data_IF_758036630080
#
_entry.id   IF_758036630080
#
_cell.length_a   1.000
_cell.length_b   1.000
_cell.length_c   1.000
_cell.angle_alpha   90.00
_cell.angle_beta   90.00
_cell.angle_gamma   90.00
#
_symmetry.space_group_name_H-M   'P 1'
#
loop_
_entity.id
_entity.type
_entity.pdbx_description
1 polymer ?
#
# COMPACT_ATOMS: atom_id res chain seq x y z
N UNK A 1 13.82 53.47 -13.35
CA UNK A 1 13.96 53.26 -11.94
C UNK A 1 12.91 52.08 -11.96
N UNK A 2 13.70 51.03 -11.96
CA UNK A 2 13.13 49.90 -11.22
C UNK A 2 13.94 49.32 -9.69
N UNK A 3 13.37 49.75 -8.91
CA UNK A 3 13.94 49.39 -7.44
C UNK A 3 13.83 48.06 -7.07
N UNK A 4 14.85 47.58 -6.99
CA UNK A 4 15.08 45.90 -6.47
C UNK A 4 14.60 46.30 -4.84
N UNK A 5 13.88 45.43 -4.80
CA UNK A 5 13.72 44.78 -3.35
C UNK A 5 13.99 43.94 -3.10
N UNK A 6 15.39 43.57 -2.23
CA UNK A 6 16.11 42.49 -2.01
C UNK A 6 14.62 41.51 -1.09
N UNK A 7 15.14 40.10 -1.35
CA UNK A 7 14.12 38.86 -0.58
C UNK A 7 14.76 39.24 0.97
N UNK A 8 13.88 39.45 2.01
CA UNK A 8 13.77 39.48 3.12
C UNK A 8 14.44 38.80 3.75
N UNK A 9 15.01 38.60 4.28
CA UNK A 9 15.91 36.65 5.23
C UNK A 9 14.83 36.51 5.85
N UNK A 10 14.42 35.15 5.00
CA UNK A 10 13.40 34.37 5.96
C UNK A 10 14.28 34.11 7.40
N UNK A 11 13.67 34.22 8.35
CA UNK A 11 14.78 34.08 10.18
C UNK A 11 14.77 33.10 10.61
N UNK A 12 15.84 33.04 10.82
CA UNK A 12 16.25 31.44 11.36
C UNK A 12 15.23 30.87 12.07
N UNK A 13 14.43 30.40 12.14
CA UNK A 13 13.68 29.43 13.16
C UNK A 13 13.51 28.25 12.78
N UNK A 14 14.19 27.64 11.60
CA UNK A 14 14.31 26.23 11.53
C UNK A 14 14.47 25.03 12.80
N UNK A 15 15.29 25.31 13.81
CA UNK A 15 15.00 24.53 15.05
C UNK A 15 13.58 23.82 15.32
N UNK A 16 12.78 24.40 15.78
CA UNK A 16 11.39 24.19 16.02
C UNK A 16 10.70 23.70 15.44
N UNK A 17 10.57 23.63 14.34
CA UNK A 17 9.85 22.94 13.17
C UNK A 17 10.77 21.52 12.75
N UNK A 18 11.80 21.23 12.82
CA UNK A 18 12.46 20.19 12.23
C UNK A 18 12.20 19.18 13.63
N UNK A 19 12.65 19.91 14.70
CA UNK A 19 12.29 19.37 16.20
C UNK A 19 10.90 18.72 16.09
N UNK A 20 9.70 19.72 15.93
CA UNK A 20 8.55 18.95 16.00
C UNK A 20 8.16 17.82 14.89
N UNK A 21 8.28 18.05 13.87
CA UNK A 21 8.46 16.67 12.95
C UNK A 21 9.38 15.40 13.82
N UNK A 22 10.23 15.69 14.19
CA UNK A 22 11.04 14.88 14.79
C UNK A 22 10.70 13.87 16.11
N UNK A 23 9.90 14.86 16.73
CA UNK A 23 8.62 14.86 17.86
C UNK A 23 7.48 13.59 17.42
N UNK A 24 6.96 14.34 16.52
CA UNK A 24 5.92 13.56 15.83
C UNK A 24 5.88 12.32 15.10
N UNK A 25 7.42 12.34 14.52
CA UNK A 25 7.62 10.88 14.29
C UNK A 25 8.15 9.88 15.44
N UNK A 26 8.70 10.46 16.13
CA UNK A 26 9.19 9.95 17.49
C UNK A 26 7.95 9.42 18.37
N UNK A 27 6.86 10.03 18.83
CA UNK A 27 5.35 9.79 19.02
C UNK A 27 4.74 8.72 18.17
N UNK A 28 4.48 9.06 16.95
CA UNK A 28 4.14 8.12 15.91
C UNK A 28 5.11 6.66 16.26
N UNK A 29 6.00 6.00 16.17
CA UNK A 29 7.42 5.11 16.30
C UNK A 29 7.34 4.11 17.70
N UNK A 30 6.56 5.39 19.13
CA UNK A 30 6.73 4.78 20.31
C UNK A 30 5.19 4.28 20.28
N UNK A 31 4.32 4.31 19.35
CA UNK A 31 2.92 3.67 20.05
C UNK A 31 3.10 2.39 18.83
N UNK A 32 4.25 2.39 18.09
CA UNK A 32 4.62 1.43 17.21
C UNK A 32 4.98 -0.04 17.61
N UNK A 33 5.74 0.17 18.42
CA UNK A 33 7.17 -0.34 19.45
C UNK A 33 6.61 -1.87 19.79
N UNK A 34 5.03 -1.78 20.58
CA UNK A 34 4.81 -2.96 21.33
C UNK A 34 3.68 -4.18 20.22
N UNK A 35 3.48 -3.70 19.35
CA UNK A 35 2.77 -4.45 18.39
C UNK A 35 3.46 -4.78 16.89
N UNK A 36 3.69 -6.32 16.60
CA UNK A 36 4.51 -6.62 15.75
C UNK A 36 3.55 -6.34 14.17
N UNK A 37 3.83 -5.40 13.15
CA UNK A 37 3.46 -5.48 12.03
C UNK A 37 2.51 -6.30 11.54
N UNK A 38 1.53 -6.44 10.97
CA UNK A 38 0.90 -7.10 9.96
C UNK A 38 2.00 -7.73 8.62
N UNK A 39 2.37 -6.25 8.22
CA UNK A 39 3.38 -6.38 7.01
C UNK A 39 4.95 -5.46 7.38
N UNK A 40 6.32 -6.11 7.17
CA UNK A 40 6.78 -4.97 7.24
C UNK A 40 8.05 -5.55 6.35
N UNK A 41 8.58 -4.03 6.00
CA UNK A 41 9.54 -4.35 4.51
C UNK A 41 10.96 -3.21 4.91
N UNK A 42 11.62 -4.24 4.16
CA UNK A 42 12.74 -3.37 4.29
C UNK A 42 13.13 -2.97 2.77
N UNK A 43 13.54 -1.95 2.55
CA UNK A 43 13.84 -0.95 1.39
C UNK A 43 15.55 -0.95 1.41
N UNK A 44 15.75 -0.99 0.36
CA UNK A 44 17.55 -0.81 -0.38
C UNK A 44 17.32 -0.05 -1.86
N UNK A 45 17.69 1.44 -1.65
CA UNK A 45 17.86 2.29 -3.16
C UNK A 45 19.12 1.79 -3.66
N UNK A 46 19.41 1.60 -5.15
CA UNK A 46 20.37 1.96 -5.46
C UNK A 46 20.66 3.08 -5.94
N UNK A 47 21.51 3.72 -6.51
CA UNK A 47 21.85 5.11 -7.21
C UNK A 47 21.04 5.21 -8.03
N UNK A 48 20.38 6.28 -8.21
CA UNK A 48 19.66 6.46 -9.39
C UNK A 48 18.44 5.55 -9.51
N UNK A 49 18.20 5.27 -8.53
CA UNK A 49 16.22 4.65 -8.30
C UNK A 49 15.66 5.44 -8.85
N UNK A 50 14.46 5.17 -9.63
CA UNK A 50 13.27 5.70 -10.29
C UNK A 50 12.31 5.61 -8.49
N UNK A 51 11.89 7.33 -8.52
CA UNK A 51 10.93 8.10 -7.21
C UNK A 51 9.91 6.84 -7.18
N UNK A 52 8.80 6.90 -8.70
CA UNK A 52 8.09 5.92 -8.58
C UNK A 52 7.98 4.62 -8.30
N UNK A 53 8.63 4.28 -7.98
CA UNK A 53 9.49 2.60 -7.34
C UNK A 53 9.05 3.01 -6.05
N UNK A 54 9.94 3.86 -5.25
CA UNK A 54 10.09 4.15 -4.42
C UNK A 54 8.76 4.66 -3.77
N UNK A 55 7.77 5.72 -3.94
CA UNK A 55 6.38 5.68 -3.46
C UNK A 55 5.95 4.88 -3.93
N UNK A 56 5.61 4.56 -4.77
CA UNK A 56 4.54 2.94 -5.54
C UNK A 56 4.62 1.94 -4.26
N UNK A 57 5.52 2.04 -3.52
CA UNK A 57 5.63 0.91 -2.66
C UNK A 57 4.90 1.77 -1.12
N UNK A 58 5.64 2.48 -0.81
CA UNK A 58 5.39 3.40 0.12
C UNK A 58 4.56 4.21 0.73
N UNK A 59 3.84 4.69 -0.11
CA UNK A 59 2.28 5.36 -0.44
C UNK A 59 1.12 4.42 -0.06
N UNK A 60 1.05 3.04 -1.02
CA UNK A 60 0.13 2.02 -0.52
C UNK A 60 0.89 1.62 1.22
N UNK A 61 1.57 1.37 1.19
CA UNK A 61 1.89 1.13 2.89
C UNK A 61 1.40 1.97 3.92
N UNK A 62 1.79 3.62 3.81
CA UNK A 62 1.01 4.20 4.52
C UNK A 62 -0.64 4.19 4.65
N UNK A 63 -0.99 4.00 3.51
CA UNK A 63 -2.63 4.71 3.24
C UNK A 63 -2.86 3.02 4.39
N UNK A 64 -2.26 1.76 4.21
CA UNK A 64 -2.77 0.27 4.61
C UNK A 64 -2.19 0.43 6.38
N UNK A 65 -1.41 1.14 6.15
CA UNK A 65 -0.74 1.80 7.71
C UNK A 65 -1.71 1.29 8.85
N UNK A 66 -3.07 2.75 9.14
CA UNK A 66 -3.67 3.15 9.70
C UNK A 66 -5.34 3.31 9.34
N UNK A 67 -6.00 3.09 9.89
CA UNK A 67 -7.74 3.24 9.08
C UNK A 67 -8.23 5.08 9.25
N UNK A 68 -7.33 5.74 9.68
CA UNK A 68 -7.66 7.16 10.19
C UNK A 68 -7.00 8.14 9.22
N UNK A 69 -6.04 7.28 8.46
CA UNK A 69 -5.20 7.92 7.34
C UNK A 69 -4.19 9.39 8.06
N UNK A 70 -3.88 8.74 9.21
CA UNK A 70 -3.03 9.63 10.39
C UNK A 70 -1.57 9.21 10.10
N UNK A 71 -1.27 8.09 9.01
CA UNK A 71 0.07 7.65 8.61
C UNK A 71 1.06 7.06 9.66
N UNK A 72 -0.29 6.35 10.64
CA UNK A 72 0.84 5.75 12.10
C UNK A 72 1.13 4.33 11.37
N UNK A 73 2.05 3.70 11.80
CA UNK A 73 2.56 2.93 11.38
C UNK A 73 2.63 1.55 12.26
N UNK A 74 1.16 1.21 12.09
CA UNK A 74 0.55 0.25 12.93
C UNK A 74 0.55 -0.84 12.10
N UNK A 75 0.10 -1.21 11.70
CA UNK A 75 -0.16 -2.45 10.34
C UNK A 75 0.41 -2.63 9.47
N UNK A 76 1.21 -1.74 8.69
CA UNK A 76 2.02 -2.22 7.92
C UNK A 76 3.84 -1.14 8.10
N UNK A 77 4.73 -1.02 8.03
CA UNK A 77 6.20 -0.81 8.60
C UNK A 77 6.95 -0.42 7.26
N UNK A 78 7.59 -0.09 7.23
CA UNK A 78 8.82 -0.05 6.24
C UNK A 78 9.88 0.89 6.60
N UNK A 79 11.32 0.40 6.06
CA UNK A 79 12.81 1.04 6.50
C UNK A 79 13.19 1.40 5.64
N UNK A 80 13.51 2.70 4.87
CA UNK A 80 14.90 2.32 4.01
C UNK A 80 15.88 2.42 4.72
N UNK A 81 16.66 1.52 4.20
CA UNK A 81 18.39 0.80 5.26
C UNK A 81 19.26 1.13 4.51
N UNK A 82 20.17 1.90 5.08
CA UNK A 82 21.72 2.64 4.49
C UNK A 82 22.63 2.79 5.38
N UNK A 83 23.56 3.01 5.10
CA UNK A 83 24.73 3.65 6.22
C UNK A 83 24.09 5.18 7.34
N UNK A 84 24.97 5.13 8.41
CA UNK A 84 24.05 6.72 8.74
C UNK A 84 24.88 7.43 7.80
N UNK A 85 23.72 8.53 7.98
CA UNK A 85 24.18 9.62 6.87
C UNK A 85 24.41 9.58 5.37
N UNK A 86 23.85 8.25 4.87
CA UNK A 86 23.58 7.98 3.09
C UNK A 86 22.33 8.43 3.18
N UNK A 87 22.64 9.08 1.51
CA UNK A 87 21.74 9.44 0.60
C UNK A 87 21.92 8.68 -0.55
N UNK A 88 20.71 8.05 -1.11
CA UNK A 88 20.78 7.74 -2.33
C UNK A 88 20.02 8.86 -3.25
N UNK A 89 20.75 8.99 -4.76
CA UNK A 89 20.26 10.17 -5.24
C UNK A 89 19.12 9.48 -6.54
N UNK A 90 17.94 9.80 -6.43
CA UNK A 90 16.97 8.89 -6.93
C UNK A 90 17.56 9.58 -8.64
N UNK A 91 17.05 8.97 -9.89
CA UNK A 91 17.09 9.43 -11.33
C UNK A 91 16.47 10.41 -11.80
N UNK A 92 15.71 11.33 -11.12
CA UNK A 92 15.25 12.21 -11.04
C UNK A 92 16.11 13.60 -10.08
N UNK A 93 16.79 13.55 -9.70
CA UNK A 93 18.04 14.07 -8.70
C UNK A 93 17.73 14.14 -7.56
N UNK A 94 16.48 13.86 -6.56
CA UNK A 94 16.06 14.09 -5.82
C UNK A 94 17.03 12.96 -4.53
N UNK A 95 16.96 13.47 -3.33
CA UNK A 95 17.91 13.06 -2.35
C UNK A 95 17.39 12.36 -1.23
N UNK A 96 17.14 11.15 -1.24
CA UNK A 96 16.72 10.23 0.23
C UNK A 96 17.51 9.50 1.08
N UNK A 97 17.46 10.17 2.06
CA UNK A 97 18.06 9.58 3.10
C UNK A 97 17.77 7.88 3.95
N UNK A 98 18.58 7.11 4.26
CA UNK A 98 18.29 6.15 4.83
C UNK A 98 17.65 6.66 6.24
N UNK A 99 16.76 6.29 6.41
CA UNK A 99 15.57 6.46 8.33
C UNK A 99 16.07 5.33 8.93
N UNK A 100 16.73 3.83 8.62
CA UNK A 100 17.79 2.96 9.67
C UNK A 100 18.49 2.43 8.98
N UNK A 101 19.62 1.66 10.27
CA UNK A 101 20.70 1.02 9.73
C UNK A 101 20.50 0.01 9.07
N UNK A 102 21.45 -0.97 8.39
CA UNK A 102 21.18 -2.77 8.33
C UNK A 102 20.19 -3.29 9.30
N UNK A 103 19.32 -3.58 9.85
CA UNK A 103 18.15 -4.42 10.81
C UNK A 103 18.37 -5.62 9.79
N UNK A 104 18.45 -6.61 10.77
CA UNK A 104 18.17 -8.08 10.67
C UNK A 104 17.40 -8.49 9.62
N UNK A 105 17.14 -8.79 8.51
CA UNK A 105 16.53 -9.35 7.39
C UNK A 105 15.53 -10.31 8.16
N UNK A 106 15.92 -11.05 8.62
CA UNK A 106 14.44 -11.82 10.05
C UNK A 106 13.26 -10.70 10.40
N UNK A 107 13.62 -9.78 10.52
CA UNK A 107 12.52 -8.50 10.86
C UNK A 107 11.82 -8.48 10.12
N UNK A 108 11.93 -8.58 8.71
CA UNK A 108 10.86 -8.18 7.59
C UNK A 108 10.48 -9.40 7.20
N UNK A 109 9.13 -9.06 6.89
CA UNK A 109 8.45 -10.26 5.59
C UNK A 109 9.10 -10.13 4.57
N UNK A 110 9.42 -8.94 3.47
CA UNK A 110 9.93 -8.68 2.52
C UNK A 110 11.09 -7.76 2.73
N UNK A 111 12.31 -8.00 2.01
CA UNK A 111 13.49 -7.29 1.88
C UNK A 111 13.23 -6.83 -0.08
N UNK A 112 13.39 -5.56 -0.07
CA UNK A 112 13.16 -5.24 -1.53
C UNK A 112 14.19 -4.31 -1.66
N UNK A 113 14.74 -4.83 -3.14
CA UNK A 113 16.07 -3.92 -4.10
C UNK A 113 15.45 -2.68 -4.99
N UNK A 114 15.53 -1.71 -4.83
CA UNK A 114 14.91 -0.45 -5.90
C UNK A 114 16.52 -0.40 -7.30
N UNK A 115 16.44 -0.77 -8.07
CA UNK A 115 17.09 -0.55 -9.14
C UNK A 115 17.14 0.29 -9.47
N UNK A 116 18.47 1.17 -10.06
CA UNK A 116 18.93 2.50 -10.50
C UNK A 116 19.03 2.34 -12.07
N UNK A 117 19.61 2.90 -12.87
CA UNK A 117 20.12 3.17 -14.29
C UNK A 117 21.09 2.19 -14.66
N UNK A 118 20.67 1.47 -15.70
CA UNK A 118 22.10 0.08 -15.61
C UNK A 118 23.14 0.56 -15.76
N UNK A 119 23.49 1.51 -16.40
CA UNK A 119 25.69 2.00 -16.02
C UNK A 119 25.60 2.57 -14.36
N UNK A 120 24.88 2.49 -13.55
CA UNK A 120 25.22 2.74 -12.16
C UNK A 120 24.70 1.54 -11.37
N UNK A 121 24.34 0.65 -11.95
CA UNK A 121 23.89 -0.57 -10.72
C UNK A 121 25.46 -1.29 -9.85
N UNK A 122 26.48 -0.88 -10.84
CA UNK A 122 27.89 -1.46 -9.79
C UNK A 122 28.36 -0.04 -8.38
N UNK A 123 27.76 0.86 -8.44
CA UNK A 123 27.70 1.61 -7.82
C UNK A 123 27.21 1.99 -6.33
N UNK A 124 26.64 0.84 -6.18
CA UNK A 124 25.78 0.67 -4.96
C UNK A 124 27.01 0.41 -3.79
N UNK A 125 26.56 0.74 -2.46
CA UNK A 125 27.11 0.01 -1.94
C UNK A 125 27.66 -1.38 -1.97
N UNK A 126 28.91 -1.72 -1.31
CA UNK A 126 28.88 -3.29 -1.14
C UNK A 126 28.06 -3.60 -0.18
N UNK A 127 27.83 -3.38 0.58
CA UNK A 127 27.12 -3.45 2.18
C UNK A 127 25.09 -3.80 1.29
N UNK A 128 24.79 -3.44 0.47
CA UNK A 128 23.58 -3.60 0.28
C UNK A 128 23.37 -4.80 -0.91
N UNK A 129 24.61 -5.70 -1.38
CA UNK A 129 24.62 -6.68 -1.78
C UNK A 129 25.08 -7.67 -1.28
N UNK A 130 25.82 -7.37 -0.14
CA UNK A 130 25.78 -8.69 1.19
C UNK A 130 24.49 -8.58 2.08
N UNK A 131 24.03 -7.81 2.32
CA UNK A 131 22.89 -7.29 2.82
C UNK A 131 21.40 -8.72 1.94
N UNK A 132 21.53 -8.52 0.64
CA UNK A 132 20.72 -9.12 0.14
C UNK A 132 20.83 -10.98 0.08
N UNK A 133 22.17 -11.04 -0.42
CA UNK A 133 22.44 -12.30 0.00
C UNK A 133 22.64 -12.99 0.94
N UNK A 134 22.52 -12.27 2.28
CA UNK A 134 21.88 -12.67 4.05
C UNK A 134 20.70 -12.85 4.08
N UNK A 135 19.79 -11.95 3.37
CA UNK A 135 18.24 -11.92 3.35
C UNK A 135 17.64 -13.42 2.61
N UNK A 136 18.21 -13.63 1.58
CA UNK A 136 18.37 -14.79 0.96
C UNK A 136 17.94 -15.93 1.19
N UNK A 137 19.53 -15.89 2.37
CA UNK A 137 20.31 -17.23 3.00
C UNK A 137 19.30 -17.18 3.83
N UNK A 138 18.78 -16.33 4.70
CA UNK A 138 17.93 -16.69 5.82
C UNK A 138 16.40 -16.85 5.34
N UNK A 139 16.25 -17.03 4.23
CA UNK A 139 14.58 -17.21 3.37
C UNK A 139 13.92 -15.70 3.65
N UNK A 140 14.09 -15.08 3.98
CA UNK A 140 13.38 -13.72 3.80
C UNK A 140 13.23 -13.56 2.13
N UNK A 141 12.26 -13.89 1.82
CA UNK A 141 11.76 -13.47 0.20
C UNK A 141 12.38 -11.92 -0.01
N UNK A 142 12.60 -11.64 -1.09
CA UNK A 142 13.67 -10.59 -2.02
C UNK A 142 12.53 -10.23 -3.09
N UNK A 143 12.60 -9.19 -3.17
CA UNK A 143 11.59 -8.47 -4.34
C UNK A 143 12.69 -7.35 -5.20
N UNK A 144 12.74 -7.52 -6.03
CA UNK A 144 13.62 -6.55 -7.12
C UNK A 144 12.78 -6.22 -8.01
N UNK A 145 13.01 -4.16 -7.82
CA UNK A 145 11.84 -3.42 -8.91
C UNK A 145 12.80 -2.76 -9.94
N UNK A 146 12.01 -2.26 -10.50
CA UNK A 146 12.94 -1.80 -12.09
C UNK A 146 14.16 -2.92 -12.42
N UNK A 147 14.91 -2.50 -12.79
CA UNK A 147 16.22 -2.81 -12.93
C UNK A 147 17.14 -3.67 -11.55
N UNK A 148 16.16 -3.63 -10.50
CA UNK A 148 16.69 -4.63 -9.95
C UNK A 148 16.19 -6.48 -10.18
N UNK A 149 15.64 -6.61 -11.23
CA UNK A 149 15.84 -8.02 -11.45
C UNK A 149 17.12 -8.10 -11.85
N UNK A 150 18.06 -6.96 -12.52
CA UNK A 150 19.15 -7.47 -12.76
C UNK A 150 20.36 -7.43 -11.59
N UNK A 151 19.80 -6.81 -10.62
CA UNK A 151 20.63 -7.17 -9.49
C UNK A 151 21.00 -8.30 -8.78
N UNK A 152 19.43 -8.91 -8.68
CA UNK A 152 19.18 -10.25 -8.18
C UNK A 152 19.73 -11.23 -9.01
N UNK A 153 19.71 -11.52 -10.41
CA UNK A 153 20.25 -12.13 -11.58
C UNK A 153 21.41 -11.87 -11.10
N UNK A 154 22.56 -10.89 -11.12
CA UNK A 154 23.86 -10.94 -10.75
C UNK A 154 24.31 -10.89 -9.32
N UNK A 155 23.51 -11.43 -8.09
CA UNK A 155 23.79 -11.91 -6.88
C UNK A 155 23.34 -13.36 -6.86
N UNK A 156 23.19 -13.79 -8.51
CA UNK A 156 22.54 -15.73 -8.57
C UNK A 156 21.29 -15.79 -8.08
N UNK A 157 20.59 -15.04 -7.61
CA UNK A 157 19.28 -15.34 -6.98
C UNK A 157 17.96 -15.70 -8.04
N UNK A 158 18.32 -15.61 -8.64
CA UNK A 158 17.56 -15.70 -9.89
C UNK A 158 17.73 -17.36 -10.58
N UNK A 159 18.73 -17.91 -10.33
CA UNK A 159 19.14 -19.29 -10.69
C UNK A 159 17.61 -20.22 -11.01
N UNK A 160 17.73 -20.69 -12.00
CA UNK A 160 16.41 -21.84 -12.72
C UNK A 160 15.30 -20.86 -12.13
N UNK A 161 14.68 -19.63 -11.82
CA UNK A 161 14.04 -18.72 -11.93
C UNK A 161 13.34 -18.15 -13.16
N UNK A 162 12.35 -17.44 -13.30
CA UNK A 162 11.71 -16.67 -14.25
C UNK A 162 11.85 -15.25 -13.70
N UNK A 163 11.91 -14.21 -14.45
CA UNK A 163 12.32 -13.08 -14.04
C UNK A 163 11.09 -12.04 -15.28
N UNK A 164 10.52 -10.97 -14.49
CA UNK A 164 9.73 -10.30 -14.85
C UNK A 164 10.39 -8.82 -15.37
N UNK A 165 10.25 -8.57 -16.13
CA UNK A 165 11.43 -7.10 -16.60
C UNK A 165 11.07 -6.45 -17.60
N UNK A 166 11.34 -5.08 -17.40
CA UNK A 166 10.46 -4.15 -17.85
C UNK A 166 10.86 -4.20 -19.45
N UNK A 167 9.86 -3.67 -20.25
CA UNK A 167 10.21 -4.04 -21.70
C UNK A 167 11.06 -3.29 -22.93
N UNK A 168 11.49 -2.09 -22.19
CA UNK A 168 12.78 -1.63 -21.79
C UNK A 168 14.04 -1.82 -22.41
N UNK A 169 14.06 -2.65 -21.23
CA UNK A 169 15.61 -3.34 -20.78
C UNK A 169 15.41 -5.01 -20.93
N UNK A 170 14.39 -5.37 -22.10
CA UNK A 170 14.47 -7.01 -22.35
C UNK A 170 15.66 -7.39 -23.23
N UNK A 171 16.41 -6.63 -24.13
CA UNK A 171 17.28 -6.74 -24.82
C UNK A 171 18.21 -6.78 -23.86
N UNK A 172 18.10 -5.58 -23.37
CA UNK A 172 20.16 -5.79 -21.90
C UNK A 172 19.95 -6.66 -21.06
N UNK A 173 18.78 -7.44 -21.00
CA UNK A 173 18.65 -8.26 -19.70
C UNK A 173 18.60 -9.95 -20.53
N UNK A 174 18.82 -10.10 -21.55
CA UNK A 174 18.76 -11.11 -22.37
C UNK A 174 20.22 -11.22 -22.67
N UNK A 175 20.58 -10.27 -23.11
CA UNK A 175 22.25 -10.39 -23.14
C UNK A 175 23.13 -10.77 -21.95
N UNK A 176 23.00 -9.92 -20.70
CA UNK A 176 23.71 -9.91 -19.80
C UNK A 176 23.54 -10.97 -18.82
N UNK A 177 22.00 -12.19 -18.99
CA UNK A 177 21.82 -12.91 -18.92
C UNK A 177 21.20 -14.26 -19.72
N UNK A 178 21.65 -14.49 -20.17
CA UNK A 178 21.35 -15.74 -21.78
C UNK A 178 20.45 -16.77 -21.11
N UNK A 179 20.95 -17.17 -20.35
CA UNK A 179 20.35 -18.31 -19.58
C UNK A 179 18.97 -18.47 -18.50
N UNK A 180 18.49 -17.24 -18.20
CA UNK A 180 17.41 -16.73 -17.48
C UNK A 180 16.49 -16.29 -18.32
N UNK A 181 15.27 -17.15 -17.52
CA UNK A 181 14.02 -17.18 -18.62
C UNK A 181 13.31 -16.01 -17.86
N UNK A 182 12.60 -15.15 -18.91
CA UNK A 182 11.87 -13.74 -18.42
C UNK A 182 10.64 -13.54 -19.26
N UNK A 183 9.88 -12.61 -18.69
CA UNK A 183 8.58 -12.36 -19.05
C UNK A 183 8.81 -10.41 -19.21
N UNK A 184 7.86 -10.20 -19.78
CA UNK A 184 8.04 -8.30 -20.19
C UNK A 184 6.48 -7.88 -20.06
N UNK A 185 5.69 -8.94 -19.76
CA UNK A 185 4.25 -8.93 -20.18
C UNK A 185 3.29 -9.33 -18.44
N UNK A 186 3.77 -9.64 -17.41
CA UNK A 186 3.51 -9.17 -16.41
C UNK A 186 3.72 -8.50 -15.36
N UNK A 187 2.89 -8.13 -14.50
CA UNK A 187 2.96 -6.74 -13.84
C UNK A 187 3.79 -7.60 -12.52
N UNK A 188 3.98 -8.14 -12.14
CA UNK A 188 5.05 -9.27 -11.39
C UNK A 188 5.23 -10.23 -11.65
N UNK A 189 6.15 -11.15 -11.02
CA UNK A 189 6.30 -12.53 -11.34
C UNK A 189 7.02 -12.84 -9.49
N UNK A 190 6.47 -14.04 -9.11
CA UNK A 190 6.54 -14.47 -7.76
C UNK A 190 7.01 -16.01 -8.06
N UNK A 191 8.67 -16.35 -7.74
CA UNK A 191 9.08 -17.53 -7.69
C UNK A 191 9.92 -17.91 -6.71
N UNK A 192 9.10 -18.92 -6.01
CA UNK A 192 9.93 -19.32 -4.75
C UNK A 192 10.58 -18.66 -3.43
N UNK A 193 9.90 -17.39 -3.11
CA UNK A 193 10.40 -16.07 -2.35
C UNK A 193 11.54 -15.18 -3.34
N UNK A 194 11.96 -15.03 -4.66
CA UNK A 194 12.20 -13.80 -5.53
C UNK A 194 11.24 -13.40 -6.36
N UNK A 195 10.62 -11.63 -5.86
CA UNK A 195 9.50 -11.50 -7.02
C UNK A 195 10.19 -10.11 -7.83
N UNK A 196 10.04 -10.24 -8.82
CA UNK A 196 10.24 -9.40 -9.68
C UNK A 196 9.11 -8.31 -10.44
N UNK A 197 9.32 -6.95 -10.48
CA UNK A 197 8.38 -6.11 -10.87
C UNK A 197 9.08 -5.11 -12.04
N UNK A 198 8.73 -5.25 -13.15
CA UNK A 198 8.93 -4.48 -14.02
C UNK A 198 9.35 -2.92 -13.50
N UNK A 199 9.01 -2.22 -12.62
CA UNK A 199 9.10 -0.94 -12.36
C UNK A 199 7.44 -0.11 -12.69
N UNK A 200 7.80 1.12 -12.68
CA UNK A 200 6.20 2.06 -12.94
C UNK A 200 5.27 1.57 -12.07
N UNK A 201 4.16 2.21 -12.65
CA UNK A 201 2.48 1.29 -11.92
C UNK A 201 2.55 -0.27 -11.57
N UNK A 202 3.42 -1.18 -12.25
CA UNK A 202 3.16 -2.18 -11.66
C UNK A 202 3.60 -2.31 -10.52
N UNK A 203 4.53 -1.47 -9.31
CA UNK A 203 5.11 -2.02 -8.66
C UNK A 203 3.31 -1.61 -7.52
N UNK A 204 2.22 -1.05 -7.92
CA UNK A 204 1.16 -0.40 -7.15
C UNK A 204 0.24 -2.06 -7.14
N UNK A 205 0.16 -2.91 -8.49
CA UNK A 205 -0.50 -4.20 -8.59
C UNK A 205 0.02 -5.29 -7.27
N UNK A 206 1.46 -5.47 -7.74
CA UNK A 206 1.74 -6.49 -5.97
C UNK A 206 1.76 -5.64 -5.05
N UNK A 207 2.16 -4.43 -4.67
CA UNK A 207 1.89 -3.90 -3.25
C UNK A 207 0.41 -4.31 -2.58
N UNK A 208 -0.42 -3.78 -3.65
CA UNK A 208 -1.92 -4.55 -3.57
C UNK A 208 -2.25 -5.51 -2.87
N UNK A 209 -1.55 -6.79 -3.66
CA UNK A 209 -1.57 -8.15 -3.70
C UNK A 209 -0.85 -8.32 -2.14
N UNK A 210 0.08 -7.90 -1.91
CA UNK A 210 0.95 -8.36 -0.61
C UNK A 210 0.29 -7.63 0.79
N UNK A 211 -0.36 -6.10 0.71
CA UNK A 211 -1.52 -5.76 1.38
C UNK A 211 -2.38 -6.80 1.92
N UNK A 212 -3.26 -7.32 0.35
CA UNK A 212 -4.31 -8.22 0.74
C UNK A 212 -4.36 -8.85 1.54
N UNK A 213 -3.09 -9.59 1.25
CA UNK A 213 -2.54 -10.90 2.11
C UNK A 213 -2.27 -10.96 3.40
N UNK A 214 -1.58 -9.79 3.86
CA UNK A 214 -0.88 -9.99 5.03
C UNK A 214 -1.81 -8.69 6.18
N UNK A 215 -2.30 -7.99 5.33
CA UNK A 215 -2.86 -7.44 6.55
C UNK A 215 -4.99 -7.34 6.00
N UNK A 216 -5.47 -7.85 4.73
CA UNK A 216 -6.82 -8.28 4.56
C UNK A 216 -7.22 -7.37 3.00
N UNK A 217 -8.54 -7.80 2.56
CA UNK A 217 -8.97 -7.47 1.20
C UNK A 217 -9.60 -5.77 1.79
N UNK A 218 -9.77 -5.07 2.80
CA UNK A 218 -10.52 -3.51 3.68
C UNK A 218 -9.24 -2.91 3.19
N UNK A 219 -8.17 -2.98 3.28
CA UNK A 219 -6.83 -2.51 3.80
C UNK A 219 -6.21 -2.12 1.88
N UNK A 220 -6.19 -3.23 1.44
CA UNK A 220 -5.60 -2.91 -0.07
C UNK A 220 -7.00 -2.58 -0.72
N UNK A 221 -8.36 -2.29 -0.69
CA UNK A 221 -9.19 -1.48 -1.36
C UNK A 221 -8.91 0.02 -0.81
N UNK A 222 -8.70 -0.36 0.63
CA UNK A 222 -8.10 1.27 1.14
C UNK A 222 -7.27 2.19 0.26
N UNK A 223 -5.97 1.30 0.57
CA UNK A 223 -4.98 1.88 -0.24
C UNK A 223 -5.28 1.82 -1.58
N UNK A 224 -5.77 1.57 -2.55
CA UNK A 224 -6.22 1.80 -3.74
C UNK A 224 -7.07 2.71 -4.47
N UNK A 225 -7.68 2.64 -3.57
CA UNK A 225 -8.80 4.06 -2.98
C UNK A 225 -8.50 5.29 -2.80
N UNK A 226 -7.42 5.53 -2.35
CA UNK A 226 -6.61 6.28 -1.56
C UNK A 226 -5.90 7.36 -2.78
N UNK A 227 -5.08 6.04 -3.55
CA UNK A 227 -4.17 6.46 -4.97
C UNK A 227 -4.71 6.80 -5.91
N UNK A 228 -6.65 7.39 -5.71
CA UNK A 228 -7.08 7.06 -6.90
C UNK A 228 -7.36 6.11 -8.20
N UNK A 229 -6.74 4.75 -8.19
CA UNK A 229 -6.37 3.88 -8.60
C UNK A 229 -8.13 3.33 -9.09
N UNK A 230 -8.37 3.81 -10.44
CA UNK A 230 -9.73 3.00 -10.77
C UNK A 230 -9.31 1.14 -11.49
N UNK A 231 -9.97 0.85 -10.53
CA UNK A 231 -9.83 -1.07 -10.92
C UNK A 231 -9.40 -1.54 -12.21
N UNK A 232 -9.95 -0.93 -12.84
CA UNK A 232 -9.74 -0.82 -14.62
C UNK A 232 -8.57 -1.23 -15.48
N UNK A 233 -7.49 -0.44 -14.75
CA UNK A 233 -5.88 -0.50 -15.72
C UNK A 233 -4.92 -2.12 -14.72
N UNK A 234 -5.46 -1.91 -13.68
CA UNK A 234 -4.41 -3.25 -12.67
C UNK A 234 -4.82 -4.71 -12.41
N UNK A 235 -6.06 -4.67 -13.20
CA UNK A 235 -6.38 -6.12 -12.45
C UNK A 235 -6.96 -6.96 -13.94
N UNK A 236 -5.99 -6.38 -15.21
CA UNK A 236 -5.87 -7.39 -16.33
C UNK A 236 -4.74 -9.07 -16.32
N UNK A 237 -4.11 -8.58 -14.83
CA UNK A 237 -3.04 -9.68 -14.20
C UNK A 237 -3.59 -10.84 -13.45
N UNK A 238 -4.57 -10.64 -12.27
CA UNK A 238 -5.33 -11.18 -11.65
C UNK A 238 -6.50 -12.52 -11.74
N UNK A 239 -6.78 -12.36 -13.08
CA UNK A 239 -7.77 -13.58 -13.27
C UNK A 239 -7.34 -14.73 -13.46
N UNK A 240 -6.50 -15.20 -12.52
CA UNK A 240 -6.24 -16.73 -13.03
C UNK A 240 -6.50 -17.40 -11.22
N UNK A 241 -7.82 -17.11 -10.98
CA UNK A 241 -8.46 -17.80 -9.77
C UNK A 241 -8.65 -17.62 -8.58
N UNK A 242 -9.02 -16.82 -8.12
CA UNK A 242 -9.71 -16.68 -6.54
C UNK A 242 -11.14 -15.52 -6.43
N UNK A 243 -11.90 -15.92 -6.72
CA UNK A 243 -13.51 -14.44 -6.43
C UNK A 243 -13.05 -13.80 -4.98
N UNK A 244 -12.56 -12.60 -5.10
CA UNK A 244 -12.90 -11.62 -4.15
C UNK A 244 -14.20 -11.08 -4.40
N UNK A 245 -15.13 -10.86 -3.72
CA UNK A 245 -16.25 -10.87 -3.30
C UNK A 245 -17.16 -9.60 -3.88
N UNK A 246 -16.50 -8.53 -4.72
CA UNK A 246 -16.94 -7.91 -5.74
C UNK A 246 -16.80 -8.73 -7.39
N UNK A 247 -17.77 -8.81 -7.27
CA UNK A 247 -18.27 -9.01 -9.17
C UNK A 247 -17.95 -8.03 -9.42
N UNK A 248 -16.88 -7.92 -10.43
CA UNK A 248 -17.02 -6.75 -11.61
C UNK A 248 -18.02 -6.22 -12.05
N UNK A 249 -18.92 -5.11 -11.62
CA UNK A 249 -19.80 -4.59 -12.24
C UNK A 249 -19.13 -3.67 -13.65
N UNK A 250 -19.45 -4.01 -15.05
CA UNK A 250 -19.33 -2.92 -16.13
C UNK A 250 -20.04 -1.98 -16.21
N UNK A 251 -21.21 -1.56 -15.12
CA UNK A 251 -22.15 -1.04 -14.89
C UNK A 251 -21.51 0.34 -13.99
N UNK A 252 -21.16 1.15 -14.52
CA UNK A 252 -20.31 2.68 -14.16
C UNK A 252 -20.68 3.37 -13.50
N UNK A 253 -21.83 3.29 -12.75
CA UNK A 253 -23.12 4.12 -12.31
C UNK A 253 -23.44 3.18 -10.60
N UNK A 254 -22.87 2.17 -11.17
CA UNK A 254 -23.28 0.93 -9.89
C UNK A 254 -21.72 0.91 -9.52
N UNK A 255 -20.75 1.40 -9.77
CA UNK A 255 -19.30 0.92 -9.69
C UNK A 255 -18.80 2.60 -8.71
N UNK A 256 -19.96 4.17 -8.92
CA UNK A 256 -19.96 5.11 -8.84
C UNK A 256 -20.50 4.92 -7.40
N UNK A 257 -22.03 4.01 -7.33
CA UNK A 257 -22.38 4.29 -6.30
C UNK A 257 -21.74 3.46 -5.08
N UNK A 258 -20.86 2.42 -5.38
CA UNK A 258 -19.85 1.87 -4.74
C UNK A 258 -19.21 2.54 -3.67
N UNK A 259 -18.43 3.27 -4.72
CA UNK A 259 -17.39 4.21 -4.25
C UNK A 259 -18.02 5.57 -3.04
N UNK A 260 -19.44 5.95 -3.28
CA UNK A 260 -19.91 7.01 -2.76
C UNK A 260 -20.76 6.07 -1.31
N UNK A 261 -20.78 4.82 -1.53
CA UNK A 261 -21.26 4.59 -0.25
C UNK A 261 -20.15 4.09 0.78
N UNK A 262 -18.57 3.99 0.15
CA UNK A 262 -17.39 3.62 0.98
C UNK A 262 -16.54 4.86 0.95
N UNK A 263 -17.06 6.38 1.17
CA UNK A 263 -16.20 7.32 0.98
C UNK A 263 -16.86 8.32 1.88
N UNK A 264 -18.67 7.53 1.95
CA UNK A 264 -19.76 8.53 3.27
C UNK A 264 -19.90 7.15 4.43
N UNK A 265 -18.89 7.65 5.38
CA UNK A 265 -19.23 6.47 6.35
C UNK A 265 -20.02 7.19 7.64
N UNK A 266 -20.90 7.72 7.35
CA UNK A 266 -21.62 8.68 8.25
C UNK A 266 -23.61 8.23 8.10
N UNK A 267 -24.01 9.08 8.82
CA UNK A 267 -25.69 8.69 8.69
C UNK A 267 -26.38 9.06 7.72
N UNK A 268 -25.79 10.11 6.59
CA UNK A 268 -26.04 10.94 5.54
C UNK A 268 -26.27 9.44 4.12
N UNK A 269 -26.23 8.72 4.45
CA UNK A 269 -25.97 7.53 3.39
C UNK A 269 -27.34 6.90 3.12
N UNK A 270 -28.63 7.08 2.27
CA UNK A 270 -29.43 6.24 2.20
C UNK A 270 -29.09 5.59 1.05
N UNK A 271 -29.88 4.75 0.46
CA UNK A 271 -30.01 3.52 -0.71
C UNK A 271 -30.60 4.47 -1.82
N UNK A 272 -31.73 5.64 -1.69
CA UNK A 272 -32.58 6.62 -1.93
C UNK A 272 -31.91 7.57 -2.33
N UNK A 273 -30.70 8.44 -1.64
CA UNK A 273 -29.97 9.12 -1.94
C UNK A 273 -28.81 9.31 -2.78
N UNK A 274 -28.19 7.88 -2.59
CA UNK A 274 -27.40 7.01 -3.64
C UNK A 274 -27.99 6.66 -4.91
N UNK A 275 -29.27 6.48 -4.68
CA UNK A 275 -29.80 6.43 -6.71
C UNK A 275 -29.55 7.67 -6.97
N UNK A 276 -30.24 8.61 -6.66
CA UNK A 276 -30.33 9.58 -7.02
C UNK A 276 -29.38 10.25 -7.69
N UNK A 277 -27.94 10.40 -6.63
CA UNK A 277 -26.18 10.45 -7.49
C UNK A 277 -26.03 9.83 -8.13
N UNK A 278 -26.44 8.38 -8.31
CA UNK A 278 -25.70 7.84 -9.90
C UNK A 278 -27.20 8.11 -10.81
N UNK A 279 -28.34 9.41 -10.99
CA UNK A 279 -29.00 8.99 -11.78
C UNK A 279 -30.59 7.88 -12.26
N UNK A 280 -30.42 7.03 -10.85
CA UNK A 280 -31.42 5.87 -10.95
C UNK A 280 -32.39 6.22 -9.96
N UNK A 281 -33.61 5.99 -10.70
CA UNK A 281 -34.57 5.58 -9.40
C UNK A 281 -34.44 4.37 -8.36
N UNK A 282 -35.15 4.21 -7.31
CA UNK A 282 -34.66 3.63 -6.04
C UNK A 282 -34.86 2.25 -6.51
N UNK A 283 -35.84 2.01 -7.66
CA UNK A 283 -35.84 0.72 -7.97
C UNK A 283 -35.33 0.05 -9.12
N UNK A 284 -34.76 0.93 -9.61
CA UNK A 284 -33.60 0.35 -10.80
C UNK A 284 -32.48 0.25 -10.12
N UNK A 285 -31.77 0.89 -9.24
CA UNK A 285 -30.62 1.16 -8.15
C UNK A 285 -30.57 -0.08 -7.24
N UNK A 286 -31.91 -0.51 -7.12
CA UNK A 286 -31.70 -2.31 -6.03
C UNK A 286 -31.56 -2.94 -6.55
N UNK A 287 -32.35 -3.32 -8.12
CA UNK A 287 -31.98 -4.45 -8.81
C UNK A 287 -31.08 -4.02 -9.30
N UNK A 288 -29.69 -3.54 -10.25
CA UNK A 288 -28.88 -3.56 -10.86
C UNK A 288 -27.94 -3.64 -9.77
N UNK A 289 -27.93 -2.78 -8.71
CA UNK A 289 -27.23 -3.12 -7.63
C UNK A 289 -26.92 -4.73 -6.90
N UNK A 290 -27.86 -5.43 -6.85
CA UNK A 290 -28.74 -6.62 -6.58
C UNK A 290 -27.82 -7.36 -7.66
N UNK A 291 -27.79 -7.28 -8.66
CA UNK A 291 -27.57 -8.05 -9.72
C UNK A 291 -26.06 -8.18 -9.95
N UNK A 292 -25.49 -6.97 -9.90
CA UNK A 292 -23.68 -6.29 -9.85
C UNK A 292 -23.17 -6.95 -8.67
N UNK A 293 -23.73 -6.63 -7.25
CA UNK A 293 -22.64 -6.67 -6.15
C UNK A 293 -22.94 -8.07 -5.28
N UNK A 294 -24.64 -8.56 -6.12
CA UNK A 294 -24.81 -9.81 -5.19
C UNK A 294 -25.48 -9.50 -3.95
N UNK A 295 -25.71 -8.45 -3.44
CA UNK A 295 -26.19 -7.87 -2.46
C UNK A 295 -27.65 -6.75 -2.93
N UNK A 296 -28.24 -6.31 -1.52
CA UNK A 296 -29.43 -5.27 -1.48
C UNK A 296 -28.56 -3.76 -1.00
N UNK A 297 -28.32 -2.91 -1.90
CA UNK A 297 -27.70 -1.98 -1.36
C UNK A 297 -27.66 -0.96 0.21
N UNK A 298 -29.01 -1.39 0.51
CA UNK A 298 -29.42 -0.79 1.85
C UNK A 298 -28.44 -2.11 2.75
N UNK A 299 -28.30 -3.21 2.86
CA UNK A 299 -27.13 -4.55 3.27
C UNK A 299 -25.63 -4.36 3.07
N UNK A 300 -25.32 -3.38 2.10
CA UNK A 300 -24.15 -3.03 1.47
C UNK A 300 -23.59 -2.00 2.66
N UNK A 301 -24.92 -0.57 2.62
CA UNK A 301 -24.20 0.43 3.37
C UNK A 301 -24.04 -0.35 5.33
N UNK A 302 -25.52 -1.48 5.55
CA UNK A 302 -24.74 -1.54 7.00
C UNK A 302 -23.41 -2.29 7.18
N UNK A 303 -23.21 -3.38 5.82
CA UNK A 303 -21.62 -3.99 6.31
C UNK A 303 -20.35 -2.85 6.21
N UNK A 304 -20.77 -2.41 5.52
CA UNK A 304 -19.73 -0.77 5.07
C UNK A 304 -19.52 -0.09 6.30
N UNK A 305 -20.77 -0.07 6.96
CA UNK A 305 -20.61 0.67 8.46
C UNK A 305 -20.30 -0.01 9.62
N UNK A 306 -20.31 -1.09 9.75
CA UNK A 306 -19.96 -2.19 10.53
C UNK A 306 -18.37 -2.70 10.23
N UNK A 307 -18.18 -2.77 9.21
CA UNK A 307 -16.99 -2.27 8.89
C UNK A 307 -15.98 -1.04 10.11
N UNK A 308 -16.31 -0.65 8.93
CA UNK A 308 -15.84 1.20 10.14
C UNK A 308 -16.02 0.88 11.69
N UNK A 309 -17.39 0.70 11.74
CA UNK A 309 -17.24 0.40 13.37
C UNK A 309 -16.31 -0.66 14.02
N UNK A 310 -16.11 -1.66 13.65
CA UNK A 310 -15.21 -2.44 14.05
C UNK A 310 -13.77 -1.89 14.18
N UNK A 311 -13.37 -1.15 13.38
CA UNK A 311 -12.54 -0.09 13.41
C UNK A 311 -12.67 0.96 14.50
N UNK A 312 -12.93 1.36 14.53
CA UNK A 312 -13.47 2.11 15.82
C UNK A 312 -13.36 1.62 16.98
N UNK A 313 -13.81 0.55 16.60
CA UNK A 313 -13.64 -0.37 18.60
C UNK A 313 -12.54 -0.61 18.63
N UNK A 314 -11.64 -1.16 17.79
CA UNK A 314 -10.34 -1.94 17.99
C UNK A 314 -8.99 -0.71 17.61
N UNK A 315 -8.98 0.48 17.61
CA UNK A 315 -8.34 1.73 17.47
C UNK A 315 -8.83 2.89 17.60
N UNK A 316 -9.52 2.94 18.76
CA UNK A 316 -10.28 4.45 19.67
C UNK A 316 -10.72 4.29 20.89
N UNK A 317 -10.77 5.19 21.68
CA UNK A 317 -11.10 5.18 23.05
C UNK A 317 -12.67 5.46 23.03
N UNK A 318 -13.28 5.95 22.22
CA UNK A 318 -14.70 6.33 22.17
C UNK A 318 -15.54 5.47 22.48
N UNK A 319 -16.47 5.99 23.66
CA UNK A 319 -17.23 5.36 23.89
C UNK A 319 -18.46 4.38 22.81
N UNK A 320 -19.32 3.49 23.19
CA UNK A 320 -19.57 2.39 22.19
C UNK A 320 -21.18 2.99 21.63
N UNK A 321 -21.72 4.30 22.18
CA UNK A 321 -22.43 5.19 21.91
C UNK A 321 -21.95 5.68 20.62
N UNK A 322 -21.27 6.66 20.87
CA UNK A 322 -19.97 7.60 20.09
C UNK A 322 -20.03 6.75 18.80
N UNK A 323 -19.18 5.36 19.13
CA UNK A 323 -19.09 5.08 17.91
C UNK A 323 -19.96 4.80 17.15
N UNK A 324 -21.40 4.29 17.77
CA UNK A 324 -22.67 3.45 17.06
C UNK A 324 -23.61 4.75 16.39
N UNK A 325 -23.05 6.09 16.89
CA UNK A 325 -23.99 7.35 16.08
C UNK A 325 -22.63 7.63 14.59
N UNK A 326 -21.60 7.79 14.98
CA UNK A 326 -20.15 7.75 14.22
C UNK A 326 -20.73 7.08 12.92
N UNK A 327 -20.84 5.74 13.00
CA UNK A 327 -21.36 4.97 11.91
C UNK A 327 -23.05 4.63 11.36
N UNK A 328 -23.66 5.83 11.99
CA UNK A 328 -24.68 5.96 11.28
C UNK A 328 -26.00 4.52 11.62
N UNK A 329 -25.78 4.23 13.20
CA UNK A 329 -26.86 3.22 13.47
C UNK A 329 -27.60 4.20 14.68
N UNK A 330 -28.81 4.53 14.99
CA UNK A 330 -29.60 4.93 16.03
C UNK A 330 -29.63 4.99 17.33
N UNK A 331 -28.50 4.10 17.53
CA UNK A 331 -28.41 3.69 19.18
C UNK A 331 -27.09 2.41 19.15
N UNK A 332 -26.75 2.55 20.32
CA UNK A 332 -25.78 1.43 21.00
C UNK A 332 -26.11 -0.20 20.76
N UNK A 333 -26.98 -0.44 21.14
CA UNK A 333 -27.42 -1.83 21.41
C UNK A 333 -27.72 -2.31 19.39
N UNK A 334 -28.61 -1.75 18.88
CA UNK A 334 -28.65 -2.04 17.42
C UNK A 334 -27.57 -2.82 16.98
N UNK A 335 -26.30 -1.30 16.99
CA UNK A 335 -25.15 -1.30 16.66
C UNK A 335 -24.58 -2.67 17.26
N UNK A 336 -24.31 -3.13 18.47
CA UNK A 336 -23.90 -4.04 19.07
C UNK A 336 -24.72 -5.39 18.69
N UNK A 337 -26.29 -5.48 18.13
CA UNK A 337 -26.64 -6.48 17.61
C UNK A 337 -26.34 -6.88 16.04
N UNK A 338 -26.23 -6.07 15.67
CA UNK A 338 -25.22 -5.97 14.32
C UNK A 338 -24.35 -6.55 13.92
N UNK A 339 -23.16 -6.20 15.13
CA UNK A 339 -21.85 -6.19 15.03
C UNK A 339 -21.70 -7.60 15.11
N UNK A 340 -22.00 -8.18 16.80
CA UNK A 340 -22.35 -9.88 17.18
C UNK A 340 -22.93 -10.35 15.88
N UNK A 341 -23.78 -10.43 15.13
CA UNK A 341 -24.82 -11.10 13.88
C UNK A 341 -23.32 -10.97 12.79
N UNK A 342 -22.60 -9.89 12.68
CA UNK A 342 -21.64 -10.10 11.41
C UNK A 342 -20.37 -10.78 11.65
N UNK A 343 -19.61 -10.50 13.03
CA UNK A 343 -18.53 -10.92 13.53
C UNK A 343 -18.29 -12.32 14.65
N UNK A 344 -19.83 -12.70 14.75
CA UNK A 344 -19.78 -13.64 16.16
C UNK A 344 -19.66 -13.29 17.77
N UNK A 345 -19.42 -12.30 17.95
CA UNK A 345 -18.90 -11.69 19.30
C UNK A 345 -19.08 -10.48 19.52
N UNK A 346 -19.59 -9.47 20.48
CA UNK A 346 -19.85 -8.17 20.44
C UNK A 346 -18.81 -7.28 20.67
N UNK A 347 -18.99 -5.92 20.44
CA UNK A 347 -17.96 -4.80 20.09
C UNK A 347 -16.82 -4.74 20.80
N UNK A 348 -17.12 -4.78 22.25
CA UNK A 348 -16.38 -4.71 23.30
C UNK A 348 -15.50 -5.80 23.65
N UNK A 349 -15.54 -7.11 23.50
CA UNK A 349 -14.62 -7.88 22.98
C UNK A 349 -13.38 -7.97 21.70
N UNK A 350 -13.91 -6.81 21.31
CA UNK A 350 -12.45 -5.88 20.18
C UNK A 350 -11.77 -5.22 20.96
N UNK A 351 -12.40 -4.47 21.85
CA UNK A 351 -11.84 -3.55 22.26
C UNK A 351 -9.90 -3.66 23.28
#
# INVERSE_FOLDING_TARGET
MITSEEPSEISANEPDYVRWLDDLWAERLLVARDRKADLSVGILLWPTFPMMSLTGIVEPLRHAADFADNSRPLHCRWSIMGAPGHAAVASCGIRVHADAPYINPTDFDYVVVIGGLLPHLRAAPSKHRDYLRVAASAGVPVIGVCTGAFILAQEGLLAGRKACVHPFHAEDFRIAFPRLAFSTRDDFLIENGRITVPGGVSILSLMTELIRTHCGPDRAAKAVHQLSLTEQKHMSAFDHGRATTFRRTEDSRIQRAVVLIESRKGPDVSPEQVASLVGLSPRQFARLFQDNIGMTPKRFIVETRLRYGRFLVENSTLPMTAIAFEIGFSDSAHFATAFRKKYGKPPRSFR
#
